data_IF_920539378410
#
_entry.id   IF_920539378410
#
_cell.length_a   1.000
_cell.length_b   1.000
_cell.length_c   1.000
_cell.angle_alpha   90.00
_cell.angle_beta   90.00
_cell.angle_gamma   90.00
#
_symmetry.space_group_name_H-M   'P 1'
#
loop_
_entity.id
_entity.type
_entity.pdbx_description
1 polymer ?
#
# COMPACT_ATOMS: atom_id res chain seq x y z
N UNK A 1 -1.02 -11.11 12.95
CA UNK A 1 -0.78 -9.65 11.60
C UNK A 1 -1.62 -9.47 10.90
N UNK A 2 -2.95 -8.76 10.63
CA UNK A 2 -3.49 -8.03 9.67
C UNK A 2 -2.89 -8.13 8.61
N UNK A 3 -2.76 -8.64 6.83
CA UNK A 3 -2.33 -8.81 5.83
C UNK A 3 -3.30 -8.20 4.90
N UNK A 4 -3.22 -6.91 4.09
CA UNK A 4 -4.19 -6.80 3.33
C UNK A 4 -3.41 -7.23 2.09
N UNK A 5 -3.75 -8.27 1.30
CA UNK A 5 -3.58 -8.02 -0.21
C UNK A 5 -4.96 -7.63 -1.00
N UNK A 6 -4.43 -7.03 -1.95
CA UNK A 6 -5.51 -6.59 -3.23
C UNK A 6 -4.43 -6.65 -4.32
N UNK A 7 -5.55 -6.28 -5.87
CA UNK A 7 -4.96 -6.27 -6.90
C UNK A 7 -5.46 -4.90 -7.39
N UNK A 8 -4.54 -3.95 -7.78
CA UNK A 8 -5.13 -3.09 -8.51
C UNK A 8 -4.59 -2.81 -10.19
N UNK A 9 -5.13 -2.13 -11.19
CA UNK A 9 -4.25 -2.23 -12.59
C UNK A 9 -3.48 -3.18 -12.65
N UNK A 10 -3.49 -4.73 -12.36
CA UNK A 10 -2.61 -5.24 -12.64
C UNK A 10 -1.18 -5.32 -12.00
N UNK A 11 -1.33 -4.30 -10.42
CA UNK A 11 -0.18 -4.43 -9.50
C UNK A 11 -1.14 -4.98 -8.31
N UNK A 12 -0.30 -6.11 -7.52
CA UNK A 12 -0.65 -6.31 -6.71
C UNK A 12 -0.02 -5.56 -5.30
N UNK A 13 -0.86 -5.52 -4.87
CA UNK A 13 -0.79 -4.24 -3.19
C UNK A 13 -0.72 -5.27 -2.00
N UNK A 14 0.24 -5.37 -1.80
CA UNK A 14 0.59 -6.49 -0.12
C UNK A 14 0.52 -4.63 1.22
N UNK A 15 -0.28 -5.09 1.81
CA UNK A 15 -0.31 -4.28 3.03
C UNK A 15 0.17 -4.88 4.33
N UNK A 16 0.75 -4.86 4.89
CA UNK A 16 0.99 -5.51 6.45
C UNK A 16 1.34 -4.07 7.50
N UNK A 17 0.42 -4.27 8.52
CA UNK A 17 0.59 -3.87 9.33
C UNK A 17 0.57 -4.38 10.53
N UNK A 18 1.75 -4.31 11.63
CA UNK A 18 2.32 -4.54 12.65
C UNK A 18 1.96 -3.96 13.75
N UNK A 19 1.69 -4.58 15.03
CA UNK A 19 1.31 -3.98 16.33
C UNK A 19 2.45 -3.75 16.91
N UNK A 20 3.06 -2.52 16.93
CA UNK A 20 4.43 -1.77 17.77
C UNK A 20 3.33 -1.17 19.19
N UNK A 21 4.67 -1.05 19.78
CA UNK A 21 4.43 -0.63 21.42
C UNK A 21 3.38 0.83 21.18
N UNK A 22 3.87 1.74 20.44
CA UNK A 22 3.02 2.97 20.79
C UNK A 22 1.96 3.32 18.87
N UNK A 23 2.50 2.58 18.22
CA UNK A 23 2.14 2.73 16.47
C UNK A 23 2.19 1.28 15.82
N UNK A 24 1.06 1.81 15.36
CA UNK A 24 1.02 0.48 13.79
C UNK A 24 2.11 0.89 13.22
N UNK A 25 3.10 0.14 12.93
CA UNK A 25 4.23 -0.08 11.82
C UNK A 25 3.50 -0.48 10.60
N UNK A 26 3.35 0.31 9.65
CA UNK A 26 2.55 -0.16 8.44
C UNK A 26 3.63 -0.27 6.92
N UNK A 27 3.54 -1.40 6.48
CA UNK A 27 4.78 -1.61 5.09
C UNK A 27 3.78 -1.79 4.13
N UNK A 28 3.69 -1.39 3.19
CA UNK A 28 3.06 -0.98 1.80
C UNK A 28 3.85 -1.74 0.80
N UNK A 29 3.69 -2.69 -0.12
CA UNK A 29 4.80 -3.29 -1.19
C UNK A 29 3.80 -3.41 -2.31
N UNK A 30 3.98 -2.45 -3.76
CA UNK A 30 2.92 -2.74 -4.76
C UNK A 30 4.52 -3.63 -5.38
N UNK A 31 3.56 -4.20 -6.14
CA UNK A 31 4.34 -5.42 -7.09
C UNK A 31 3.28 -5.63 -8.45
N UNK A 32 4.05 -4.95 -9.61
CA UNK A 32 3.55 -4.63 -11.02
C UNK A 32 3.64 -6.38 -11.52
N UNK A 33 2.28 -7.15 -12.32
CA UNK A 33 2.52 -8.06 -12.88
C UNK A 33 3.37 -8.03 -14.03
N UNK A 34 3.61 -9.47 -14.62
CA UNK A 34 4.66 -9.07 -15.76
C UNK A 34 3.87 -8.36 -17.16
N UNK A 35 4.60 -7.55 -17.04
CA UNK A 35 3.85 -6.78 -18.96
C UNK A 35 3.86 -5.31 -18.77
N UNK A 36 3.29 -4.99 -17.10
CA UNK A 36 3.11 -3.58 -16.77
C UNK A 36 4.37 -2.68 -16.48
N UNK A 37 4.69 -1.93 -17.51
CA UNK A 37 5.75 -0.96 -17.55
C UNK A 37 5.43 0.50 -16.35
N UNK A 38 5.88 0.51 -15.45
CA UNK A 38 5.82 1.37 -14.27
C UNK A 38 7.02 2.51 -14.92
N UNK A 39 6.85 3.70 -14.84
CA UNK A 39 7.58 5.12 -15.01
C UNK A 39 8.66 4.94 -13.71
N UNK A 40 8.44 4.20 -12.94
CA UNK A 40 9.44 4.24 -11.62
C UNK A 40 8.88 2.85 -10.78
N UNK A 41 9.83 2.31 -10.03
CA UNK A 41 9.13 1.33 -9.32
C UNK A 41 8.88 1.70 -8.16
N UNK A 42 7.44 1.25 -7.76
CA UNK A 42 6.69 1.80 -6.21
C UNK A 42 7.82 1.51 -5.12
N UNK A 43 8.52 0.50 -5.18
CA UNK A 43 9.62 0.35 -4.06
C UNK A 43 8.40 -0.16 -2.90
N UNK A 44 8.84 -0.61 -1.39
CA UNK A 44 8.34 -0.77 -0.44
C UNK A 44 8.30 0.55 0.35
N UNK A 45 7.05 1.07 1.04
CA UNK A 45 6.95 2.04 1.44
C UNK A 45 6.12 1.68 3.05
N UNK A 46 7.91 2.29 4.21
CA UNK A 46 7.08 2.09 5.30
C UNK A 46 6.93 3.21 5.69
N UNK A 47 5.50 3.41 7.20
CA UNK A 47 5.01 4.31 7.33
C UNK A 47 5.00 3.83 9.21
N UNK A 48 5.08 5.01 9.68
CA UNK A 48 4.57 4.27 11.34
C UNK A 48 3.52 5.11 11.84
N UNK A 49 2.20 4.77 11.74
CA UNK A 49 0.90 5.55 12.20
C UNK A 49 0.92 5.65 13.96
N UNK A 50 0.04 6.37 14.67
CA UNK A 50 -0.49 6.32 16.03
C UNK A 50 -1.50 5.58 16.12
N UNK A 51 -1.89 4.99 17.22
CA UNK A 51 -2.67 3.71 17.58
C UNK A 51 -3.89 4.71 17.87
N UNK A 52 -4.44 6.07 17.77
CA UNK A 52 -5.13 6.80 17.82
C UNK A 52 -6.29 6.23 17.17
N UNK A 53 -5.89 5.89 15.76
CA UNK A 53 -6.87 5.28 14.73
C UNK A 53 -7.24 3.74 14.80
N UNK A 54 -8.50 3.41 14.26
CA UNK A 54 -8.89 2.47 14.50
C UNK A 54 -8.24 1.72 13.18
N UNK A 55 -7.82 0.36 13.28
CA UNK A 55 -7.10 -0.65 11.80
C UNK A 55 -8.01 -0.45 10.70
N UNK A 56 -9.19 -0.52 10.90
CA UNK A 56 -10.27 -0.66 9.75
C UNK A 56 -10.18 0.85 8.86
N UNK A 57 -10.53 2.21 10.09
CA UNK A 57 -9.77 3.68 9.18
C UNK A 57 -8.36 3.53 8.05
N UNK A 58 -7.34 2.87 9.00
CA UNK A 58 -6.04 2.70 8.97
C UNK A 58 -5.99 2.38 7.08
N UNK A 59 -6.73 0.65 7.39
CA UNK A 59 -7.00 0.33 6.33
C UNK A 59 -7.99 0.68 5.18
N UNK A 60 -8.53 1.68 5.15
CA UNK A 60 -9.65 2.31 4.33
C UNK A 60 -8.70 3.51 3.84
N UNK A 61 -7.94 4.16 4.99
CA UNK A 61 -7.18 5.30 4.11
C UNK A 61 -5.93 4.77 3.42
N UNK A 62 -5.36 3.49 3.58
CA UNK A 62 -4.52 3.68 2.77
C UNK A 62 -4.60 2.59 1.39
N UNK A 63 -5.91 2.33 1.25
CA UNK A 63 -6.02 1.80 0.31
C UNK A 63 -6.13 3.08 -0.75
N UNK A 64 -6.79 4.03 -0.75
CA UNK A 64 -7.56 5.29 -0.66
C UNK A 64 -6.15 5.75 -1.12
N UNK A 65 -4.88 6.16 -0.76
CA UNK A 65 -3.77 6.53 -0.63
C UNK A 65 -3.02 5.64 -1.86
N UNK A 66 -2.87 5.10 -2.05
CA UNK A 66 -2.36 3.74 -2.59
C UNK A 66 -2.49 4.01 -4.39
N UNK A 67 -4.01 3.73 -4.72
CA UNK A 67 -4.88 3.69 -5.89
C UNK A 67 -4.41 4.81 -6.43
N UNK A 68 -4.53 6.25 -6.29
CA UNK A 68 -3.85 7.19 -7.04
C UNK A 68 -2.54 7.35 -7.28
N UNK A 69 -1.66 7.10 -6.36
CA UNK A 69 -0.08 6.62 -6.75
C UNK A 69 0.03 5.81 -7.74
N UNK A 70 -1.22 4.86 -7.49
CA UNK A 70 -0.84 3.79 -8.71
C UNK A 70 -0.70 4.39 -10.27
N UNK A 71 -2.02 5.12 -10.21
CA UNK A 71 -2.72 5.81 -11.63
C UNK A 71 -1.32 6.77 -12.09
N UNK A 72 -0.81 7.57 -11.18
CA UNK A 72 0.00 8.46 -11.50
C UNK A 72 1.51 8.31 -12.17
N UNK A 73 1.89 6.76 -11.57
CA UNK A 73 3.14 6.40 -11.96
C UNK A 73 2.93 5.11 -13.16
N UNK A 74 1.39 5.15 -13.56
CA UNK A 74 1.00 4.27 -14.28
C UNK A 74 1.28 4.95 -15.77
N UNK A 75 2.34 3.97 -16.75
CA UNK A 75 2.40 4.80 -18.32
C UNK A 75 0.82 4.78 -18.70
N UNK A 76 0.39 6.02 -18.70
CA UNK A 76 -0.83 5.94 -19.88
C UNK A 76 -0.36 5.63 -21.33
N UNK A 77 0.13 4.79 -21.95
CA UNK A 77 0.45 4.66 -23.10
C UNK A 77 -1.13 5.39 -23.98
#
# INVERSE_FOLDING_TARGET
MPSLNSVYRECTVDIEIVDSAATWDVTIKVTPFDGVELIEPFGTREMKLAKSESLDEIQGALREEVRPAIDHRLVAC
#
